data_IF_395754001410
#
_entry.id   IF_395754001410
#
_cell.length_a   1.000
_cell.length_b   1.000
_cell.length_c   1.000
_cell.angle_alpha   90.00
_cell.angle_beta   90.00
_cell.angle_gamma   90.00
#
_symmetry.space_group_name_H-M   'P 1'
#
loop_
_entity.id
_entity.type
_entity.pdbx_description
1 polymer ?
#
# COMPACT_ATOMS: atom_id res chain seq x y z
N UNK A 1 -27.60 -6.18 -9.80
CA UNK A 1 -25.99 -6.47 -8.75
C UNK A 1 -24.66 -5.97 -9.46
N UNK A 2 -24.24 -4.79 -8.57
CA UNK A 2 -22.92 -4.44 -8.92
C UNK A 2 -21.63 -5.57 -9.00
N UNK A 3 -21.01 -5.71 -10.07
CA UNK A 3 -19.55 -6.89 -10.20
C UNK A 3 -18.51 -5.89 -9.58
N UNK A 4 -18.08 -6.61 -8.51
CA UNK A 4 -16.84 -6.28 -8.22
C UNK A 4 -14.98 -6.75 -8.60
N UNK A 5 -15.28 -6.41 -10.33
CA UNK A 5 -14.41 -7.09 -10.63
C UNK A 5 -12.31 -7.08 -10.39
N UNK A 6 -11.82 -7.90 -10.72
CA UNK A 6 -10.38 -8.26 -10.04
C UNK A 6 -9.15 -7.63 -11.10
N UNK A 7 -9.71 -7.98 -12.44
CA UNK A 7 -9.01 -7.97 -13.88
C UNK A 7 -8.87 -6.74 -13.75
N UNK A 8 -9.17 -5.60 -13.68
CA UNK A 8 -9.08 -4.37 -14.09
C UNK A 8 -7.90 -3.70 -13.03
N UNK A 9 -8.22 -4.02 -11.53
CA UNK A 9 -7.29 -3.50 -10.53
C UNK A 9 -6.06 -4.22 -11.07
N UNK A 10 -6.18 -5.86 -11.20
CA UNK A 10 -4.53 -6.73 -11.32
C UNK A 10 -4.13 -5.63 -12.05
N UNK A 11 -4.70 -5.26 -13.85
CA UNK A 11 -3.48 -5.02 -14.77
C UNK A 11 -3.33 -3.51 -14.12
N UNK A 12 -3.82 -2.96 -13.42
CA UNK A 12 -3.49 -1.27 -12.78
C UNK A 12 -2.17 -1.72 -11.91
N UNK A 13 -2.01 -2.68 -11.04
CA UNK A 13 -0.79 -3.26 -10.40
C UNK A 13 0.38 -3.62 -11.24
N UNK A 14 0.18 -4.46 -12.45
CA UNK A 14 0.99 -4.91 -13.09
C UNK A 14 1.91 -3.55 -13.68
N UNK A 15 0.91 -2.91 -14.03
CA UNK A 15 1.44 -1.10 -14.90
C UNK A 15 1.82 -0.43 -14.16
N UNK A 16 1.49 -0.25 -12.38
CA UNK A 16 2.22 0.31 -11.69
C UNK A 16 3.69 -0.18 -11.71
N UNK A 17 4.25 -1.54 -11.27
CA UNK A 17 5.22 -2.67 -11.18
C UNK A 17 6.13 -1.91 -12.28
N UNK A 18 5.82 -1.69 -13.90
CA UNK A 18 6.18 -1.84 -14.44
C UNK A 18 6.90 -0.09 -14.92
N UNK A 19 5.66 0.81 -14.34
CA UNK A 19 6.10 2.39 -14.34
C UNK A 19 7.51 2.36 -13.20
N UNK A 20 7.19 1.51 -12.24
CA UNK A 20 8.29 1.79 -11.14
C UNK A 20 9.57 1.41 -11.44
N UNK A 21 9.67 0.13 -12.48
CA UNK A 21 10.78 -0.54 -12.82
C UNK A 21 11.44 0.21 -13.99
N UNK A 22 10.68 0.99 -15.15
CA UNK A 22 10.78 1.92 -15.61
C UNK A 22 11.75 2.87 -15.21
N UNK A 23 11.21 3.74 -14.05
CA UNK A 23 11.53 4.70 -13.69
C UNK A 23 13.01 4.41 -12.98
N UNK A 24 12.86 3.44 -12.04
CA UNK A 24 14.63 2.78 -11.64
C UNK A 24 15.49 2.48 -12.52
N UNK A 25 15.37 1.60 -13.71
CA UNK A 25 15.84 1.69 -15.21
C UNK A 25 17.03 2.53 -15.83
N UNK A 26 15.92 4.07 -15.32
CA UNK A 26 15.97 4.91 -16.35
C UNK A 26 17.02 5.35 -15.34
N UNK A 27 16.90 5.60 -13.91
CA UNK A 27 17.52 6.24 -12.72
C UNK A 27 19.35 5.65 -12.74
N UNK A 28 19.35 4.55 -12.97
CA UNK A 28 20.35 3.70 -13.65
C UNK A 28 21.12 4.19 -14.59
N UNK A 29 20.44 4.28 -15.86
CA UNK A 29 21.32 4.08 -17.24
C UNK A 29 21.74 5.90 -16.91
N UNK A 30 20.69 7.11 -16.58
CA UNK A 30 21.38 8.14 -16.23
C UNK A 30 22.72 8.41 -15.35
N UNK A 31 22.38 7.92 -14.26
CA UNK A 31 23.69 7.88 -12.93
C UNK A 31 25.13 7.46 -14.33
N UNK A 32 24.76 6.06 -14.90
CA UNK A 32 25.64 5.18 -15.80
C UNK A 32 26.62 6.51 -16.62
N UNK A 33 25.70 7.22 -17.30
CA UNK A 33 26.32 8.06 -18.20
C UNK A 33 26.68 9.14 -18.09
N UNK A 34 25.99 10.24 -16.39
CA UNK A 34 26.23 11.68 -16.04
C UNK A 34 28.13 11.38 -14.81
N UNK A 35 28.04 10.04 -14.96
CA UNK A 35 29.46 9.24 -14.17
C UNK A 35 29.39 9.64 -12.47
N UNK A 36 28.22 9.95 -12.17
CA UNK A 36 28.05 10.41 -10.82
C UNK A 36 26.41 10.12 -10.34
N UNK A 37 26.89 9.94 -8.96
CA UNK A 37 25.78 9.35 -8.10
C UNK A 37 24.47 9.95 -8.39
N UNK A 38 23.30 9.20 -9.10
CA UNK A 38 22.39 9.89 -9.22
C UNK A 38 21.54 11.06 -8.00
N UNK A 39 21.71 12.13 -8.04
CA UNK A 39 21.74 12.98 -7.52
C UNK A 39 19.83 14.06 -7.59
N UNK A 40 19.78 13.66 -8.90
CA UNK A 40 18.36 14.31 -9.05
C UNK A 40 17.14 13.60 -9.71
N UNK A 41 16.15 13.68 -9.62
CA UNK A 41 15.23 13.09 -10.11
C UNK A 41 14.82 13.98 -11.41
N UNK A 42 14.92 13.16 -12.80
CA UNK A 42 14.15 14.49 -13.75
C UNK A 42 12.77 14.38 -13.93
N UNK A 43 12.15 15.23 -14.37
CA UNK A 43 10.70 15.03 -15.04
C UNK A 43 10.09 13.95 -15.06
N UNK A 44 10.67 13.43 -16.19
CA UNK A 44 10.47 12.00 -16.65
C UNK A 44 10.24 10.87 -15.58
N UNK A 45 11.00 10.78 -14.90
CA UNK A 45 10.92 9.84 -13.49
C UNK A 45 10.26 10.45 -12.46
N UNK A 46 9.45 11.61 -12.62
CA UNK A 46 8.80 11.77 -11.34
C UNK A 46 7.53 11.35 -12.07
N UNK A 47 7.19 11.80 -13.34
CA UNK A 47 6.04 11.43 -14.29
C UNK A 47 5.51 9.81 -14.28
N UNK A 48 6.76 9.04 -14.14
CA UNK A 48 6.73 7.62 -14.09
C UNK A 48 6.10 7.07 -12.96
N UNK A 49 7.06 7.97 -11.95
CA UNK A 49 6.49 7.38 -10.10
C UNK A 49 5.04 7.65 -9.88
N UNK A 50 4.47 9.26 -10.64
CA UNK A 50 3.81 9.81 -10.08
C UNK A 50 2.03 8.54 -10.37
N UNK A 51 2.35 8.52 -12.06
CA UNK A 51 1.05 7.48 -12.99
C UNK A 51 1.33 5.92 -12.10
N UNK A 52 2.60 5.72 -11.57
CA UNK A 52 2.82 4.21 -11.12
C UNK A 52 2.02 4.40 -9.88
N UNK A 53 2.12 5.37 -8.92
CA UNK A 53 1.37 5.26 -7.67
C UNK A 53 0.00 5.72 -7.90
N UNK A 54 -0.66 6.18 -9.00
CA UNK A 54 -1.99 6.06 -8.99
C UNK A 54 -2.29 5.70 -9.70
N UNK A 55 -2.22 4.52 -10.49
CA UNK A 55 -2.30 2.90 -11.26
C UNK A 55 -2.22 2.26 -9.62
N UNK A 56 -1.23 2.34 -9.05
CA UNK A 56 -1.03 1.44 -7.81
C UNK A 56 -2.07 1.12 -7.03
N UNK A 57 -2.30 2.49 -6.52
CA UNK A 57 -3.77 2.88 -5.40
C UNK A 57 -5.06 2.68 -6.21
N UNK A 58 -4.99 2.80 -7.47
CA UNK A 58 -6.10 2.75 -7.86
C UNK A 58 -6.83 0.63 -8.09
N UNK A 59 -5.37 -0.22 -8.14
CA UNK A 59 -5.36 -1.16 -8.23
C UNK A 59 -5.45 -2.11 -6.86
N UNK A 60 -4.58 -1.45 -5.96
CA UNK A 60 -4.61 -1.98 -4.77
C UNK A 60 -5.81 -1.59 -3.77
N UNK A 61 -6.99 -0.81 -3.96
CA UNK A 61 -8.21 -0.30 -3.23
C UNK A 61 -8.74 -1.46 -4.30
N UNK A 62 -8.89 -1.69 -5.41
CA UNK A 62 -9.77 -2.11 -6.34
C UNK A 62 -9.81 -3.92 -5.66
N UNK A 63 -8.33 -4.35 -5.43
CA UNK A 63 -8.63 -5.54 -5.20
C UNK A 63 -8.46 -5.87 -3.54
N UNK A 64 -8.16 -4.73 -2.98
CA UNK A 64 -8.65 -4.98 -1.19
C UNK A 64 -10.17 -4.41 -1.51
N UNK A 65 -11.28 -4.03 -2.33
CA UNK A 65 -12.21 -4.12 -1.91
C UNK A 65 -13.02 -5.45 -2.21
N UNK A 66 -12.64 -6.16 -3.63
CA UNK A 66 -12.80 -7.05 -3.36
C UNK A 66 -12.74 -8.80 -2.66
N UNK A 67 -11.71 -8.13 -1.82
CA UNK A 67 -11.04 -9.25 -0.76
C UNK A 67 -12.49 -9.10 0.32
N UNK A 68 -12.41 -7.46 0.38
CA UNK A 68 -13.39 -7.19 1.94
C UNK A 68 -14.77 -7.78 1.33
N UNK A 69 -15.36 -7.22 0.41
CA UNK A 69 -16.59 -7.06 -0.08
C UNK A 69 -17.09 -8.40 -0.73
N UNK A 70 -16.28 -8.92 -1.91
CA UNK A 70 -16.29 -10.18 -1.88
C UNK A 70 -16.77 -9.64 -4.04
N UNK A 71 -16.67 -10.82 -4.82
CA UNK A 71 -17.37 -10.32 -5.89
C UNK A 71 -18.62 -9.48 -6.23
N UNK A 72 -19.49 -10.32 -5.49
CA UNK A 72 -20.92 -9.50 -5.84
C UNK A 72 -21.10 -8.97 -4.39
N UNK A 73 -21.48 -7.48 -4.66
CA UNK A 73 -22.36 -7.20 -3.19
C UNK A 73 -23.57 -7.25 -3.01
N UNK A 74 -23.72 -8.18 -1.89
CA UNK A 74 -25.10 -8.49 -1.33
C UNK A 74 -25.61 -7.69 -0.66
N UNK A 75 -26.73 -7.08 -0.87
CA UNK A 75 -27.61 -6.60 -0.11
C UNK A 75 -27.95 -6.74 1.33
N UNK A 76 -27.70 -6.31 2.40
CA UNK A 76 -28.06 -6.64 3.93
C UNK A 76 -26.60 -6.74 4.40
N UNK A 77 -27.23 -6.85 5.97
CA UNK A 77 -26.39 -7.05 6.89
C UNK A 77 -25.18 -8.05 7.29
N UNK A 78 -24.10 -8.79 6.95
CA UNK A 78 -23.38 -9.48 6.77
C UNK A 78 -22.61 -9.41 8.65
N UNK A 79 -22.82 -10.11 9.11
CA UNK A 79 -22.06 -10.34 10.71
C UNK A 79 -20.65 -10.92 10.56
N UNK A 80 -19.60 -10.43 11.04
CA UNK A 80 -17.95 -11.56 10.61
C UNK A 80 -18.66 -12.87 11.16
N UNK A 81 -17.76 -13.81 10.53
CA UNK A 81 -17.67 -15.16 10.94
C UNK A 81 -16.95 -14.89 11.90
N UNK A 82 -17.41 -15.83 13.24
CA UNK A 82 -16.29 -16.23 14.42
C UNK A 82 -15.29 -17.07 14.15
N UNK A 83 -14.17 -16.41 14.30
CA UNK A 83 -12.78 -17.22 14.10
C UNK A 83 -11.74 -17.00 15.18
N UNK A 84 -10.80 -17.51 15.33
CA UNK A 84 -9.74 -17.57 16.41
C UNK A 84 -8.60 -17.00 15.39
N UNK A 85 -8.45 -17.40 14.22
CA UNK A 85 -7.42 -16.65 13.46
C UNK A 85 -7.32 -15.55 13.14
N UNK A 86 -8.01 -14.78 13.11
CA UNK A 86 -8.29 -13.12 12.83
C UNK A 86 -7.62 -12.36 14.16
N UNK A 87 -7.59 -13.01 15.55
CA UNK A 87 -6.84 -12.48 16.08
C UNK A 87 -5.82 -12.75 16.82
N UNK A 88 -5.09 -14.09 16.08
CA UNK A 88 -3.85 -14.84 16.54
C UNK A 88 -2.80 -14.13 15.24
N UNK A 89 -3.92 -13.51 14.22
CA UNK A 89 -2.81 -12.37 13.02
C UNK A 89 -2.89 -11.38 13.92
N UNK A 90 -3.59 -10.44 14.66
CA UNK A 90 -3.70 -9.10 14.78
C UNK A 90 -2.78 -9.16 15.88
N UNK A 91 -2.58 -10.39 16.54
CA UNK A 91 -1.39 -10.11 18.13
C UNK A 91 -0.01 -10.68 17.07
N UNK A 92 0.17 -11.46 16.59
CA UNK A 92 1.24 -11.17 15.76
C UNK A 92 1.97 -10.05 14.89
N UNK A 93 0.56 -9.59 14.20
CA UNK A 93 1.18 -8.45 13.47
C UNK A 93 1.24 -7.25 14.68
N UNK A 94 0.53 -6.69 15.75
CA UNK A 94 1.21 -5.72 16.88
C UNK A 94 2.77 -6.56 17.67
N UNK A 95 2.57 -7.40 17.71
CA UNK A 95 4.12 -7.93 18.10
C UNK A 95 5.36 -7.05 17.10
N UNK A 96 5.04 -8.24 15.77
CA UNK A 96 5.80 -7.26 14.89
C UNK A 96 6.00 -6.03 14.86
N UNK A 97 4.61 -5.09 14.41
CA UNK A 97 4.84 -3.43 14.80
C UNK A 97 5.71 -2.92 15.68
N UNK A 98 5.39 -3.68 16.89
CA UNK A 98 6.15 -2.91 18.57
C UNK A 98 7.79 -3.45 17.52
N UNK A 99 8.40 -4.44 17.73
CA UNK A 99 9.13 -4.99 17.23
C UNK A 99 10.06 -4.10 16.01
N UNK A 100 9.60 -3.65 15.10
CA UNK A 100 9.98 -3.36 13.93
C UNK A 100 10.22 -1.50 14.30
N UNK A 101 9.38 -1.26 15.49
CA UNK A 101 9.29 0.42 16.21
C UNK A 101 10.38 0.24 16.25
N UNK A 102 10.77 -0.39 17.50
CA UNK A 102 12.16 -0.71 18.26
C UNK A 102 13.59 -0.40 17.52
N UNK A 103 13.40 -1.64 16.41
CA UNK A 103 14.60 -1.47 14.95
C UNK A 103 14.60 0.23 14.96
N UNK A 104 13.23 0.08 14.25
CA UNK A 104 13.31 2.00 13.51
C UNK A 104 13.84 2.57 14.65
N UNK A 105 13.37 2.94 15.82
CA UNK A 105 14.49 4.18 16.99
C UNK A 105 15.66 4.11 16.93
N UNK A 106 15.75 2.75 16.96
CA UNK A 106 17.31 2.43 17.00
C UNK A 106 18.57 2.81 15.93
N UNK A 107 18.11 2.88 14.52
CA UNK A 107 18.29 3.12 13.37
C UNK A 107 18.43 4.69 13.22
N UNK A 108 17.37 5.45 14.16
CA UNK A 108 17.80 7.02 14.07
C UNK A 108 18.68 7.07 15.20
N UNK A 109 18.55 6.11 16.34
CA UNK A 109 19.63 6.89 17.17
C UNK A 109 20.86 6.91 16.98
N UNK A 110 21.66 5.87 16.42
CA UNK A 110 22.72 5.34 15.20
C UNK A 110 23.31 6.38 14.20
N UNK A 111 22.45 6.54 13.92
CA UNK A 111 22.05 7.67 12.62
C UNK A 111 22.11 9.09 13.13
N UNK A 112 21.89 9.62 14.32
CA UNK A 112 22.14 10.79 15.23
C UNK A 112 23.62 10.98 15.85
N UNK A 113 24.20 9.73 16.29
CA UNK A 113 25.64 9.87 16.92
C UNK A 113 26.40 9.36 16.11
N UNK A 114 26.08 9.53 14.36
CA UNK A 114 26.87 10.26 13.48
C UNK A 114 27.39 11.61 13.66
N UNK A 115 28.35 12.80 14.09
CA UNK A 115 28.63 13.98 13.54
C UNK A 115 28.02 14.34 12.41
N UNK A 116 27.25 14.38 11.69
CA UNK A 116 26.47 15.12 10.47
C UNK A 116 25.49 15.46 10.62
N UNK A 117 25.62 17.29 10.53
CA UNK A 117 24.51 17.99 10.48
C UNK A 117 23.72 17.40 9.93
N UNK A 118 22.84 16.23 10.43
CA UNK A 118 21.12 16.00 9.56
C UNK A 118 21.36 15.30 8.72
N UNK A 119 22.01 14.08 8.94
CA UNK A 119 22.16 12.77 7.68
C UNK A 119 21.10 12.40 6.93
N UNK A 120 21.27 12.23 5.85
CA UNK A 120 20.07 12.15 4.79
C UNK A 120 19.79 10.59 5.14
N UNK A 121 18.13 10.52 5.16
CA UNK A 121 17.66 9.34 5.48
C UNK A 121 18.13 8.20 4.53
N UNK A 122 18.42 7.27 5.31
CA UNK A 122 18.81 5.53 4.65
C UNK A 122 17.67 4.56 4.08
N UNK A 123 17.55 4.37 2.81
CA UNK A 123 17.09 2.63 2.08
C UNK A 123 16.63 1.92 3.06
N UNK A 124 17.16 1.98 4.22
CA UNK A 124 16.64 1.10 5.60
C UNK A 124 15.59 1.37 6.60
N UNK A 125 15.90 2.89 6.51
CA UNK A 125 14.86 3.62 7.65
C UNK A 125 13.40 3.74 6.46
N UNK A 126 13.55 3.92 5.38
CA UNK A 126 12.64 4.38 4.44
C UNK A 126 11.40 2.94 4.51
N UNK A 127 12.66 2.01 3.95
CA UNK A 127 11.89 0.54 3.93
C UNK A 127 11.10 -0.25 5.20
N UNK A 128 12.23 0.25 6.50
CA UNK A 128 11.62 0.18 7.68
C UNK A 128 10.08 0.99 7.94
N UNK A 129 10.07 1.75 7.18
CA UNK A 129 8.80 2.64 8.03
C UNK A 129 7.90 2.41 7.11
N UNK A 130 8.03 2.25 6.23
CA UNK A 130 7.24 1.26 4.87
C UNK A 130 7.11 0.00 5.45
N UNK A 131 7.49 -0.57 5.74
CA UNK A 131 6.56 -1.85 6.83
C UNK A 131 5.93 -1.82 7.72
N UNK A 132 6.40 -1.36 8.66
CA UNK A 132 5.32 -0.86 9.68
C UNK A 132 4.34 -0.17 9.28
N UNK A 133 4.06 1.09 8.17
CA UNK A 133 2.83 1.31 7.49
C UNK A 133 2.20 0.17 7.09
N UNK A 134 2.48 -1.18 6.17
CA UNK A 134 2.35 -2.17 5.78
C UNK A 134 1.64 -3.10 7.05
N UNK A 135 2.08 -3.14 7.89
CA UNK A 135 1.38 -3.66 9.34
C UNK A 135 0.36 -3.23 9.78
N UNK A 136 0.24 -1.67 9.76
CA UNK A 136 -1.18 -1.39 10.28
C UNK A 136 -2.35 -0.96 9.43
N UNK A 137 -1.56 -0.73 7.74
CA UNK A 137 -2.44 -1.27 7.08
C UNK A 137 -3.15 -2.50 6.91
N UNK A 138 -2.27 -3.83 7.02
CA UNK A 138 -3.48 -5.23 7.02
C UNK A 138 -4.15 -5.36 8.65
N UNK A 139 -3.72 -4.82 9.76
CA UNK A 139 -4.13 -4.51 10.99
C UNK A 139 -5.54 -3.84 10.53
N UNK A 140 -5.84 -2.93 10.40
CA UNK A 140 -7.09 -2.19 10.07
C UNK A 140 -8.28 -3.22 8.47
N UNK A 141 -7.54 -3.58 8.02
CA UNK A 141 -8.11 -4.35 6.90
C UNK A 141 -8.75 -5.94 7.39
N UNK A 142 -7.90 -6.18 8.62
CA UNK A 142 -7.83 -7.74 9.24
C UNK A 142 -9.32 -6.72 10.38
N UNK A 143 -9.23 -5.92 11.05
CA UNK A 143 -10.05 -5.91 11.88
C UNK A 143 -11.60 -4.83 11.01
N UNK A 144 -11.60 -4.80 10.05
CA UNK A 144 -12.56 -4.58 9.10
C UNK A 144 -13.42 -5.44 9.01
N UNK A 145 -12.93 -6.80 7.93
CA UNK A 145 -13.37 -7.82 7.65
C UNK A 145 -14.13 -8.66 8.25
N UNK A 146 -13.54 -8.54 9.91
CA UNK A 146 -13.33 -9.82 10.78
C UNK A 146 -13.81 -9.52 12.23
N UNK A 147 -14.05 -7.82 12.23
CA UNK A 147 -14.89 -7.51 13.93
C UNK A 147 -15.85 -6.22 13.77
N UNK A 148 -16.12 -5.79 12.33
CA UNK A 148 -16.95 -5.20 12.08
C UNK A 148 -18.43 -5.72 10.98
N UNK A 149 -19.38 -5.14 11.66
CA UNK A 149 -20.76 -6.14 10.97
C UNK A 149 -20.37 -4.87 9.69
N UNK A 150 -20.97 -5.46 8.48
CA UNK A 150 -21.15 -4.63 7.71
C UNK A 150 -22.61 -4.64 7.05
N UNK A 151 -22.83 -3.10 6.19
CA UNK A 151 -24.08 -3.27 5.90
C UNK A 151 -23.66 -2.64 4.63
N UNK A 152 -24.52 -3.46 3.79
CA UNK A 152 -24.85 -3.43 1.89
C UNK A 152 -25.60 -2.49 1.94
N UNK A 153 -25.64 -1.20 1.71
CA UNK A 153 -27.22 -0.75 1.46
C UNK A 153 -27.18 -0.77 -0.49
N UNK A 154 -28.00 -1.34 -1.27
CA UNK A 154 -28.92 -1.15 -2.35
C UNK A 154 -29.37 0.12 -2.47
N UNK A 155 -28.81 1.52 -2.52
CA UNK A 155 -28.84 2.39 -2.91
C UNK A 155 -29.80 2.03 -4.12
N UNK A 156 -31.41 2.47 -4.15
CA UNK A 156 -31.57 2.36 -5.95
C UNK A 156 -30.91 3.81 -6.88
N UNK A 157 -30.59 3.37 -7.65
CA UNK A 157 -29.54 4.12 -8.44
C UNK A 157 -30.87 5.44 -8.94
N UNK A 158 -31.23 6.35 -8.58
CA UNK A 158 -32.27 7.43 -9.34
C UNK A 158 -31.22 8.57 -10.06
N UNK A 159 -30.05 7.99 -10.86
CA UNK A 159 -29.63 8.75 -11.77
C UNK A 159 -30.58 9.22 -13.20
N UNK A 160 -30.72 10.17 -13.26
CA UNK A 160 -30.92 9.93 -14.57
C UNK A 160 -30.25 10.16 -15.63
N UNK A 161 -29.16 9.55 -15.65
CA UNK A 161 -27.74 10.08 -16.42
C UNK A 161 -27.26 8.33 -16.30
N UNK A 162 -26.51 7.87 -17.70
CA UNK A 162 -26.50 6.66 -17.68
C UNK A 162 -24.92 6.29 -17.64
N UNK A 163 -24.60 6.73 -16.33
CA UNK A 163 -23.15 6.60 -16.14
C UNK A 163 -22.76 7.18 -14.73
#
# INVERSE_FOLDING_TARGET
>A
MYRNDTVVPAFAIIFAVALFYMAYLVTQRVAALSGHTPAELTVGQIGLMAFGAVLFMYGFIGLLSNWLEGAELRPGKHEPEASSVPVVAGVILSLALAAASGVFVRTLVLAANKEAEFPPPTWLQGGLFAAMMLIIALLIAIYKKFFMAEEVLAEDEKGEFPW
#
